data_IF_847647997037
#
_entry.id   IF_847647997037
#
_cell.length_a   1.000
_cell.length_b   1.000
_cell.length_c   1.000
_cell.angle_alpha   90.00
_cell.angle_beta   90.00
_cell.angle_gamma   90.00
#
_symmetry.space_group_name_H-M   'P 1'
#
loop_
_entity.id
_entity.type
_entity.pdbx_description
1 polymer ?
#
# COMPACT_ATOMS: atom_id res chain seq x y z
N UNK A 1 -5.87 -18.38 -2.37
CA UNK A 1 -5.22 -17.33 -3.23
C UNK A 1 -4.60 -16.44 -1.80
N UNK A 2 -3.48 -15.87 -1.88
CA UNK A 2 -2.70 -15.41 -0.72
C UNK A 2 -3.30 -14.01 -0.39
N UNK A 3 -3.59 -14.03 0.92
CA UNK A 3 -4.24 -13.24 1.41
C UNK A 3 -3.91 -11.64 1.59
N UNK A 4 -2.72 -11.80 0.90
CA UNK A 4 -1.56 -10.36 0.88
C UNK A 4 -1.36 -9.85 -0.45
N UNK A 5 -1.72 -10.70 -1.38
CA UNK A 5 -1.66 -10.69 -2.51
C UNK A 5 -3.60 -9.24 -2.94
N UNK A 6 -2.91 -8.22 -3.95
CA UNK A 6 -4.74 -7.91 -4.39
C UNK A 6 -5.30 -8.81 -5.11
N UNK A 7 -6.20 -8.86 -5.51
CA UNK A 7 -7.79 -9.19 -6.04
C UNK A 7 -6.77 -8.75 -7.66
N UNK A 8 -6.64 -7.31 -8.36
CA UNK A 8 -5.79 -6.28 -9.18
C UNK A 8 -4.82 -5.92 -8.92
N UNK A 9 -3.51 -5.64 -9.23
CA UNK A 9 -2.84 -4.44 -8.94
C UNK A 9 -3.16 -3.12 -8.76
N UNK A 10 -2.89 -2.51 -7.62
CA UNK A 10 -3.06 -1.36 -7.41
C UNK A 10 -2.10 -0.24 -7.79
N UNK A 11 -2.66 0.66 -9.22
CA UNK A 11 -1.41 1.70 -9.81
C UNK A 11 -1.77 2.66 -9.04
N UNK A 12 0.04 3.30 -8.42
CA UNK A 12 -0.12 4.47 -7.96
C UNK A 12 0.29 5.52 -8.85
N UNK A 13 -0.14 6.75 -9.22
CA UNK A 13 0.20 7.39 -10.23
C UNK A 13 1.18 8.90 -9.39
N UNK A 14 2.61 8.74 -9.69
CA UNK A 14 3.18 9.45 -9.04
C UNK A 14 3.65 11.34 -9.19
N UNK A 15 2.34 11.48 -10.45
CA UNK A 15 2.25 13.01 -11.07
C UNK A 15 2.87 12.96 -12.32
N UNK A 16 2.70 14.04 -13.41
CA UNK A 16 2.67 14.04 -14.68
C UNK A 16 4.20 13.72 -15.30
N UNK A 17 4.27 13.24 -16.13
CA UNK A 17 5.69 12.73 -16.47
C UNK A 17 6.73 11.38 -15.88
N UNK A 18 5.57 10.75 -14.70
CA UNK A 18 6.27 9.78 -14.12
C UNK A 18 5.28 8.44 -14.42
N UNK A 19 5.98 7.31 -14.75
CA UNK A 19 5.17 5.89 -14.82
C UNK A 19 4.41 5.61 -13.73
N UNK A 20 3.19 5.49 -13.55
CA UNK A 20 2.56 4.51 -12.14
C UNK A 20 3.19 3.49 -12.02
N UNK A 21 3.49 3.20 -10.76
CA UNK A 21 3.92 2.07 -10.00
C UNK A 21 2.62 1.26 -10.15
N UNK A 22 3.09 -0.19 -10.35
CA UNK A 22 2.02 -1.27 -10.12
C UNK A 22 2.36 -1.26 -8.78
N UNK A 23 1.55 -1.96 -7.86
CA UNK A 23 1.49 -3.09 -6.48
C UNK A 23 0.92 -3.77 -6.26
N UNK A 24 1.36 -4.74 -6.32
CA UNK A 24 0.32 -6.21 -6.19
C UNK A 24 -0.16 -6.73 -4.98
N UNK A 25 0.74 -6.15 -3.88
CA UNK A 25 0.81 -7.10 -2.82
C UNK A 25 0.75 -5.90 -1.24
N UNK A 26 0.27 -6.26 -0.32
CA UNK A 26 0.17 -5.40 1.18
C UNK A 26 1.87 -5.19 1.77
N UNK A 27 2.74 -6.11 1.17
CA UNK A 27 4.07 -5.94 1.14
C UNK A 27 4.79 -5.26 0.36
N UNK A 28 4.21 -5.13 -1.22
CA UNK A 28 4.50 -3.82 -1.67
C UNK A 28 4.55 -2.72 -1.10
N UNK A 29 2.91 -2.68 -0.46
CA UNK A 29 2.11 -1.81 -0.55
C UNK A 29 2.88 -1.06 1.03
N UNK A 30 3.10 -1.57 1.74
CA UNK A 30 4.15 -1.25 2.69
C UNK A 30 5.60 -1.09 2.63
N UNK A 31 6.27 -1.42 1.74
CA UNK A 31 7.82 -0.99 1.21
C UNK A 31 7.66 0.44 0.72
N UNK A 32 6.25 0.53 -0.48
CA UNK A 32 5.74 1.92 -0.76
C UNK A 32 5.38 3.07 -0.19
N UNK A 33 5.15 2.47 1.20
CA UNK A 33 4.91 3.64 2.21
C UNK A 33 5.99 3.73 3.13
N UNK A 34 6.88 3.20 3.14
CA UNK A 34 8.22 3.55 3.79
C UNK A 34 8.93 4.36 3.34
N UNK A 35 8.75 5.02 2.41
CA UNK A 35 9.36 5.59 1.19
C UNK A 35 8.71 7.08 1.03
N UNK A 36 7.64 7.04 1.31
CA UNK A 36 6.63 8.54 1.33
C UNK A 36 7.06 9.20 1.97
N UNK A 37 7.22 10.55 1.44
CA UNK A 37 7.75 11.18 1.61
C UNK A 37 7.19 12.09 3.19
N UNK A 38 8.15 12.30 4.40
CA UNK A 38 7.66 13.11 5.40
C UNK A 38 6.81 13.82 5.74
N UNK A 39 7.21 14.67 4.73
CA UNK A 39 5.95 16.17 4.70
C UNK A 39 4.70 16.08 4.13
N UNK A 40 4.65 14.55 3.80
CA UNK A 40 3.62 14.45 3.24
C UNK A 40 3.13 12.65 3.84
N UNK A 41 3.29 13.01 5.13
CA UNK A 41 2.57 11.54 6.00
C UNK A 41 1.43 12.09 6.81
N UNK A 42 -0.04 12.46 5.98
CA UNK A 42 -0.69 12.95 6.59
C UNK A 42 -1.66 11.45 7.41
N UNK A 43 -2.77 11.61 7.93
CA UNK A 43 -4.00 10.54 8.58
C UNK A 43 -4.57 9.54 7.31
N UNK A 44 -4.00 9.61 6.20
CA UNK A 44 -4.65 8.91 4.96
C UNK A 44 -2.98 8.35 5.02
N UNK A 45 -1.83 8.54 5.24
CA UNK A 45 -0.81 7.48 5.30
C UNK A 45 -0.30 6.53 6.31
N UNK A 46 -1.06 7.06 7.22
CA UNK A 46 -1.05 6.61 8.96
C UNK A 46 -2.59 5.52 8.79
N UNK A 47 -3.77 5.27 8.54
CA UNK A 47 -4.38 4.51 7.47
C UNK A 47 -4.10 3.43 6.83
N UNK A 48 -3.18 3.97 6.12
CA UNK A 48 -2.81 2.82 5.22
C UNK A 48 -1.62 2.14 5.56
N UNK A 49 -0.90 2.42 6.50
CA UNK A 49 0.20 1.77 7.35
C UNK A 49 -0.56 1.13 8.04
N UNK A 50 -1.35 1.39 8.99
CA UNK A 50 -2.07 0.86 9.85
C UNK A 50 -2.86 -0.59 9.89
N UNK A 51 -3.61 -0.20 8.39
CA UNK A 51 -4.39 -1.79 7.58
C UNK A 51 -3.05 -2.70 6.75
N UNK A 52 -2.29 -1.81 6.75
CA UNK A 52 -1.03 -2.71 6.00
C UNK A 52 -0.55 -3.71 7.07
N UNK A 53 -0.24 -3.24 8.25
CA UNK A 53 0.13 -3.91 9.14
C UNK A 53 -0.38 -5.00 9.93
N UNK A 54 -1.92 -4.36 10.12
CA UNK A 54 -3.21 -5.72 10.48
C UNK A 54 -3.09 -6.66 9.22
N UNK A 55 -2.70 -6.40 8.20
CA UNK A 55 -2.94 -7.71 7.08
C UNK A 55 -1.68 -8.60 7.05
N UNK A 56 -0.17 -7.89 6.90
CA UNK A 56 0.32 -8.58 7.00
C UNK A 56 0.93 -9.54 8.58
N UNK A 57 -0.07 -9.32 9.81
CA UNK A 57 0.00 -10.01 10.97
C UNK A 57 -1.18 -10.97 11.03
N UNK A 58 -1.95 -11.05 10.27
CA UNK A 58 -3.18 -12.17 9.57
C UNK A 58 -4.56 -11.44 10.20
N UNK A 59 -4.66 -10.20 10.70
CA UNK A 59 -5.22 -9.76 11.38
C UNK A 59 -6.59 -9.26 10.30
N UNK A 60 -6.54 -9.49 9.08
CA UNK A 60 -7.64 -8.61 7.91
C UNK A 60 -6.57 -9.03 6.37
N UNK A 61 -7.57 -9.20 5.71
CA UNK A 61 -7.01 -9.66 4.07
C UNK A 61 -6.92 -8.35 3.32
N UNK A 62 -6.18 -8.14 2.21
CA UNK A 62 -5.66 -7.37 1.41
C UNK A 62 -6.86 -6.67 0.57
N UNK A 63 -7.95 -7.10 0.80
CA UNK A 63 -9.13 -6.97 -0.02
C UNK A 63 -10.36 -6.28 1.12
N UNK A 64 -9.82 -5.59 2.27
CA UNK A 64 -10.63 -5.11 3.08
C UNK A 64 -10.48 -3.58 3.26
#
# INVERSE_FOLDING_TARGET
MDQLHFFSPVRISRGQGHPAEEIDSVAEAMMFLRKWPTGRRGPVYQCALNCCSAALSGQMSAEE
#
